data_IF_437621916260
#
_entry.id   IF_437621916260
#
_cell.length_a   1.000
_cell.length_b   1.000
_cell.length_c   1.000
_cell.angle_alpha   90.00
_cell.angle_beta   90.00
_cell.angle_gamma   90.00
#
_symmetry.space_group_name_H-M   'P 1'
#
loop_
_entity.id
_entity.type
_entity.pdbx_description
1 polymer ?
#
# COMPACT_ATOMS: atom_id res chain seq x y z
N UNK A 1 -44.93 50.42 -4.82
CA UNK A 1 -43.59 50.92 -4.06
C UNK A 1 -43.06 49.45 -4.22
N UNK A 2 -41.97 50.03 -5.39
CA UNK A 2 -40.99 48.72 -6.27
C UNK A 2 -39.99 48.44 -4.67
N UNK A 3 -39.90 47.67 -4.55
CA UNK A 3 -38.08 47.18 -3.74
C UNK A 3 -37.90 45.75 -4.28
N UNK A 4 -36.95 45.81 -5.33
CA UNK A 4 -35.81 44.84 -6.00
C UNK A 4 -34.92 45.73 -4.79
N UNK A 5 -34.41 43.91 -4.22
CA UNK A 5 -33.16 43.82 -3.61
C UNK A 5 -32.24 42.61 -4.35
N UNK A 6 -32.00 42.29 -5.74
CA UNK A 6 -30.66 41.92 -6.39
C UNK A 6 -29.39 41.54 -5.43
N UNK A 7 -29.36 40.59 -4.58
CA UNK A 7 -27.83 40.48 -4.63
C UNK A 7 -27.58 38.74 -4.96
N UNK A 8 -27.68 38.57 -6.27
CA UNK A 8 -26.50 37.45 -6.81
C UNK A 8 -25.64 37.53 -6.47
N UNK A 9 -24.56 37.02 -5.40
CA UNK A 9 -23.27 37.16 -5.25
C UNK A 9 -22.82 35.92 -5.91
N UNK A 10 -22.73 35.24 -7.18
CA UNK A 10 -21.97 34.07 -7.54
C UNK A 10 -20.28 34.18 -6.71
N UNK A 11 -20.25 33.38 -5.88
CA UNK A 11 -19.19 32.86 -5.57
C UNK A 11 -18.18 32.30 -6.74
N UNK A 12 -17.86 32.77 -7.45
CA UNK A 12 -16.79 32.44 -8.80
C UNK A 12 -15.83 31.72 -8.08
N UNK A 13 -15.93 30.08 -7.61
CA UNK A 13 -15.00 29.88 -7.22
C UNK A 13 -14.02 29.49 -8.43
N UNK A 14 -12.90 29.79 -8.85
CA UNK A 14 -11.78 29.57 -9.60
C UNK A 14 -11.44 27.96 -9.27
N UNK A 15 -11.76 27.54 -10.50
CA UNK A 15 -11.40 25.67 -10.03
C UNK A 15 -9.86 26.02 -10.06
N UNK A 16 -9.37 25.05 -9.21
CA UNK A 16 -7.79 25.37 -9.20
C UNK A 16 -7.16 24.67 -10.44
N UNK A 17 -5.86 24.86 -10.83
CA UNK A 17 -5.50 24.09 -11.96
C UNK A 17 -5.07 22.36 -11.49
N UNK A 18 -5.70 21.87 -12.25
CA UNK A 18 -5.60 19.98 -11.93
C UNK A 18 -4.09 20.13 -12.24
N UNK A 19 -3.89 19.68 -11.55
CA UNK A 19 -2.24 18.92 -10.81
C UNK A 19 -1.92 17.97 -12.44
N UNK A 20 -1.13 17.62 -13.19
CA UNK A 20 -1.21 17.28 -14.26
C UNK A 20 -0.37 15.46 -13.50
N UNK A 21 -0.82 14.28 -14.25
CA UNK A 21 -1.04 12.94 -14.54
C UNK A 21 0.61 12.83 -13.89
N UNK A 22 1.11 13.61 -15.10
CA UNK A 22 2.73 12.98 -15.28
C UNK A 22 3.22 13.88 -13.73
N UNK A 23 3.34 14.67 -13.41
CA UNK A 23 3.28 15.25 -11.94
C UNK A 23 3.58 14.37 -10.92
N UNK A 24 2.79 13.27 -10.49
CA UNK A 24 2.28 12.32 -10.06
C UNK A 24 3.18 11.04 -10.46
N UNK A 25 3.44 10.96 -11.59
CA UNK A 25 4.56 9.61 -12.15
C UNK A 25 5.57 10.15 -11.65
N UNK A 26 6.23 11.46 -11.25
CA UNK A 26 7.66 12.00 -11.11
C UNK A 26 7.67 11.94 -10.05
N UNK A 27 6.56 12.14 -9.23
CA UNK A 27 6.89 12.06 -7.37
C UNK A 27 7.64 11.08 -6.86
N UNK A 28 8.43 10.43 -5.93
CA UNK A 28 9.15 9.56 -5.26
C UNK A 28 8.07 9.18 -4.32
N UNK A 29 7.68 8.08 -4.26
CA UNK A 29 6.31 6.90 -4.19
C UNK A 29 7.06 5.58 -2.62
N UNK A 30 5.87 5.48 -2.52
CA UNK A 30 6.08 4.02 -1.70
C UNK A 30 5.06 3.35 -2.30
N UNK A 31 5.05 2.12 -2.32
CA UNK A 31 4.05 0.74 -2.14
C UNK A 31 4.04 -0.14 -1.08
N UNK A 32 3.08 -0.31 -0.12
CA UNK A 32 3.19 -0.86 1.04
C UNK A 32 2.23 -2.07 1.50
N UNK A 33 0.98 -2.08 0.25
CA UNK A 33 0.14 -2.78 0.30
C UNK A 33 0.39 -3.34 -0.93
N UNK A 34 0.84 -4.34 -1.83
CA UNK A 34 0.91 -4.82 -3.05
C UNK A 34 0.75 -6.02 -2.73
N UNK A 35 0.09 -6.95 -3.64
CA UNK A 35 0.00 -8.80 -4.07
C UNK A 35 1.05 -8.75 -5.21
N UNK A 36 1.84 -9.73 -5.60
CA UNK A 36 2.73 -10.66 -6.32
C UNK A 36 1.80 -10.84 -7.03
N UNK A 37 0.55 -12.08 -6.65
CA UNK A 37 -0.23 -12.57 -7.34
C UNK A 37 -1.50 -11.77 -8.00
N UNK A 38 -1.85 -10.66 -7.81
CA UNK A 38 -2.57 -9.98 -8.34
C UNK A 38 -1.95 -8.54 -9.13
N UNK A 39 -0.83 -8.97 -9.35
CA UNK A 39 -0.32 -7.60 -10.03
C UNK A 39 0.96 -8.07 -11.52
N UNK A 40 0.96 -9.50 -12.10
CA UNK A 40 1.13 -9.51 -13.00
C UNK A 40 0.93 -9.07 -14.49
N UNK A 41 1.82 -9.16 -15.36
CA UNK A 41 1.70 -8.54 -16.73
C UNK A 41 0.66 -9.51 -17.57
N UNK A 42 -0.30 -9.59 -18.46
CA UNK A 42 -0.59 -10.22 -19.10
C UNK A 42 -0.25 -10.57 -20.08
N UNK A 43 0.59 -9.89 -20.80
CA UNK A 43 1.77 -10.78 -21.68
C UNK A 43 3.14 -11.87 -21.23
N UNK A 44 2.98 -11.90 -19.91
CA UNK A 44 3.62 -12.73 -19.01
C UNK A 44 2.82 -13.56 -18.67
N UNK A 45 1.40 -13.86 -18.19
CA UNK A 45 0.83 -14.96 -18.12
C UNK A 45 0.93 -15.47 -19.39
N UNK A 46 0.72 -14.94 -20.54
CA UNK A 46 0.14 -15.77 -22.23
C UNK A 46 1.56 -16.63 -21.95
N UNK A 47 2.96 -15.72 -21.93
CA UNK A 47 3.87 -16.30 -22.21
C UNK A 47 4.36 -17.83 -21.56
N UNK A 48 4.14 -17.35 -19.82
CA UNK A 48 4.46 -18.70 -19.27
C UNK A 48 3.37 -19.96 -19.18
N UNK A 49 1.91 -19.37 -19.86
CA UNK A 49 0.94 -20.44 -19.75
C UNK A 49 1.48 -21.13 -21.18
N UNK A 50 1.80 -20.52 -22.12
CA UNK A 50 2.42 -21.59 -23.02
C UNK A 50 3.86 -21.87 -23.00
N UNK A 51 4.34 -21.76 -22.46
CA UNK A 51 6.04 -22.37 -22.16
C UNK A 51 5.14 -23.17 -20.99
N UNK A 52 4.48 -23.18 -19.93
CA UNK A 52 4.35 -24.42 -19.03
C UNK A 52 3.25 -25.31 -19.21
N UNK A 53 2.39 -24.95 -20.30
CA UNK A 53 1.35 -25.99 -21.36
C UNK A 53 0.41 -25.92 -20.12
N UNK A 54 0.43 -24.50 -19.66
CA UNK A 54 -1.45 -24.24 -18.67
C UNK A 54 -2.51 -23.72 -19.38
N UNK A 55 -3.51 -24.37 -19.63
CA UNK A 55 -4.69 -23.90 -20.24
C UNK A 55 -5.21 -22.31 -19.79
N UNK A 56 -5.51 -21.57 -19.54
CA UNK A 56 -5.72 -20.14 -19.64
C UNK A 56 -7.46 -19.99 -20.58
N UNK A 57 -8.51 -19.16 -19.82
CA UNK A 57 -9.87 -18.84 -19.95
C UNK A 57 -9.54 -18.49 -22.04
N UNK A 58 -8.64 -17.34 -21.81
CA UNK A 58 -8.09 -16.68 -23.03
C UNK A 58 -6.89 -16.90 -23.51
N UNK A 59 -6.26 -16.95 -24.87
CA UNK A 59 -5.13 -16.91 -25.46
C UNK A 59 -4.44 -15.84 -25.81
N UNK A 60 -5.43 -14.27 -25.67
CA UNK A 60 -5.19 -13.14 -26.25
C UNK A 60 -5.37 -12.34 -24.90
N UNK A 61 -4.84 -10.77 -25.13
CA UNK A 61 -4.73 -10.17 -23.67
C UNK A 61 -5.72 -9.51 -23.45
N UNK A 62 -6.68 -8.86 -24.57
CA UNK A 62 -7.64 -8.70 -24.42
C UNK A 62 -8.85 -9.65 -23.43
N UNK A 63 -8.83 -10.90 -24.35
CA UNK A 63 -9.77 -11.83 -23.60
C UNK A 63 -9.14 -12.26 -22.50
N UNK A 64 -8.18 -12.71 -22.22
CA UNK A 64 -7.37 -12.81 -20.65
C UNK A 64 -7.70 -11.61 -19.71
N UNK A 65 -7.43 -10.32 -20.00
CA UNK A 65 -8.15 -8.56 -19.44
C UNK A 65 -9.64 -9.03 -19.06
N UNK A 66 -10.64 -9.37 -20.07
CA UNK A 66 -11.82 -9.37 -19.63
C UNK A 66 -12.11 -10.70 -18.61
N UNK A 67 -11.57 -11.83 -18.80
CA UNK A 67 -11.73 -13.02 -17.62
C UNK A 67 -11.36 -12.94 -16.30
N UNK A 68 -9.94 -12.21 -16.72
CA UNK A 68 -9.43 -11.84 -14.60
C UNK A 68 -10.43 -10.57 -14.59
N UNK A 69 -11.25 -9.90 -15.33
CA UNK A 69 -11.87 -8.57 -15.01
C UNK A 69 -11.23 -7.45 -14.40
N UNK A 70 -10.47 -7.31 -14.80
CA UNK A 70 -8.84 -6.03 -15.02
C UNK A 70 -9.60 -5.34 -15.28
N UNK A 71 -10.00 -4.07 -13.94
CA UNK A 71 -10.53 -2.59 -13.81
C UNK A 71 -12.39 -2.89 -13.09
N UNK A 72 -12.40 -4.00 -13.41
CA UNK A 72 -13.88 -3.92 -13.23
C UNK A 72 -14.55 -3.84 -11.89
N UNK A 73 -15.35 -3.35 -11.63
CA UNK A 73 -16.39 -3.42 -10.30
C UNK A 73 -17.03 -5.12 -10.06
N UNK A 74 -16.72 -5.97 -8.87
CA UNK A 74 -17.24 -7.01 -8.69
C UNK A 74 -18.06 -7.14 -7.72
N UNK A 75 -18.52 -5.16 -6.81
CA UNK A 75 -19.17 -5.86 -5.96
C UNK A 75 -18.99 -6.35 -4.70
N UNK A 76 -17.84 -7.17 -4.57
CA UNK A 76 -17.32 -7.87 -3.77
C UNK A 76 -16.65 -8.35 -3.35
N UNK A 77 -16.08 -8.80 -2.30
CA UNK A 77 -14.53 -9.13 -2.36
C UNK A 77 -13.97 -10.57 -2.38
N UNK A 78 -15.47 -11.38 -2.40
CA UNK A 78 -15.49 -12.90 -3.00
C UNK A 78 -15.07 -13.20 -4.84
N UNK A 79 -15.79 -12.38 -5.64
CA UNK A 79 -16.19 -12.06 -6.73
C UNK A 79 -14.41 -11.92 -7.41
N UNK A 80 -13.91 -10.59 -6.29
CA UNK A 80 -12.69 -9.96 -7.16
C UNK A 80 -11.60 -10.87 -6.91
N UNK A 81 -11.68 -11.82 -5.52
CA UNK A 81 -10.80 -12.87 -5.29
C UNK A 81 -10.83 -14.19 -6.44
N UNK A 82 -12.03 -13.99 -7.61
CA UNK A 82 -11.66 -15.35 -8.53
C UNK A 82 -10.25 -15.09 -9.81
N UNK A 83 -10.22 -13.26 -9.67
CA UNK A 83 -8.92 -13.36 -10.60
C UNK A 83 -7.87 -13.86 -10.22
N UNK A 84 -7.52 -14.41 -9.56
CA UNK A 84 -6.96 -15.16 -8.79
C UNK A 84 -6.42 -16.54 -9.16
N UNK A 85 -7.55 -17.35 -9.50
CA UNK A 85 -7.24 -18.47 -10.03
C UNK A 85 -6.66 -18.53 -11.19
N UNK A 86 -6.71 -17.43 -12.18
CA UNK A 86 -6.07 -17.31 -13.29
C UNK A 86 -4.78 -17.08 -12.85
N UNK A 87 -4.00 -15.86 -12.57
CA UNK A 87 -2.82 -15.67 -11.89
C UNK A 87 -1.93 -16.51 -11.03
N UNK A 88 -2.38 -17.43 -10.06
CA UNK A 88 -1.74 -18.86 -9.67
C UNK A 88 -1.75 -19.97 -10.93
N UNK A 89 -2.21 -20.05 -11.19
CA UNK A 89 -2.04 -20.90 -12.54
C UNK A 89 -0.91 -20.99 -13.06
N UNK A 90 -0.41 -19.81 -13.28
CA UNK A 90 1.46 -19.68 -14.18
C UNK A 90 2.59 -19.37 -13.11
N UNK A 91 2.05 -19.43 -11.60
CA UNK A 91 2.69 -18.87 -10.50
C UNK A 91 3.71 -20.12 -9.90
N UNK A 92 3.76 -21.56 -10.37
CA UNK A 92 3.84 -22.53 -9.82
C UNK A 92 5.51 -22.94 -10.23
N UNK A 93 6.52 -22.21 -10.95
CA UNK A 93 7.94 -22.60 -10.95
C UNK A 93 8.22 -21.54 -10.35
N UNK A 94 10.02 -22.08 -9.92
CA UNK A 94 10.73 -20.71 -9.51
C UNK A 94 11.45 -19.53 -10.58
N UNK A 95 11.36 -20.25 -11.90
CA UNK A 95 11.41 -19.48 -12.88
C UNK A 95 10.35 -18.28 -13.15
N UNK A 96 9.14 -18.54 -13.13
CA UNK A 96 8.37 -17.76 -13.13
C UNK A 96 8.11 -16.86 -12.31
N UNK A 97 8.26 -17.61 -10.53
CA UNK A 97 7.83 -16.20 -9.41
C UNK A 97 9.12 -15.47 -9.64
N UNK A 98 10.40 -15.38 -9.85
CA UNK A 98 11.07 -15.35 -9.91
C UNK A 98 11.37 -13.98 -11.32
N UNK A 99 10.58 -14.22 -12.08
CA UNK A 99 10.42 -13.03 -13.21
C UNK A 99 9.27 -12.23 -13.00
N UNK A 100 7.89 -12.72 -12.16
CA UNK A 100 7.00 -12.00 -11.79
C UNK A 100 7.10 -11.08 -10.87
N UNK A 101 8.02 -11.56 -10.09
CA UNK A 101 8.99 -10.24 -8.69
C UNK A 101 9.93 -9.62 -9.24
N UNK A 102 10.61 -9.65 -10.72
CA UNK A 102 11.87 -8.73 -11.33
C UNK A 102 10.13 -8.02 -11.83
N UNK A 103 9.58 -8.32 -12.40
CA UNK A 103 8.74 -7.58 -13.48
C UNK A 103 7.88 -6.22 -12.83
N UNK A 104 7.40 -7.01 -11.70
CA UNK A 104 6.64 -5.84 -10.42
C UNK A 104 7.14 -5.19 -10.21
N UNK A 105 8.39 -5.25 -9.87
CA UNK A 105 9.18 -4.39 -9.40
C UNK A 105 9.84 -3.23 -10.46
N UNK A 106 10.26 -3.88 -11.63
CA UNK A 106 10.48 -3.19 -12.72
C UNK A 106 9.13 -1.98 -12.85
N UNK A 107 7.77 -2.73 -12.99
CA UNK A 107 6.68 -1.47 -13.44
C UNK A 107 6.67 -0.51 -12.36
N UNK A 108 6.85 -0.77 -11.43
CA UNK A 108 6.98 -0.08 -10.13
C UNK A 108 7.94 1.21 -9.80
N UNK A 109 9.26 0.95 -10.68
CA UNK A 109 10.57 1.50 -10.86
C UNK A 109 10.02 2.69 -11.96
N UNK A 110 9.53 2.52 -12.68
CA UNK A 110 8.90 3.03 -14.06
C UNK A 110 8.35 4.12 -13.55
N UNK A 111 7.14 4.05 -12.41
CA UNK A 111 6.10 5.04 -12.23
C UNK A 111 6.76 5.92 -10.96
N UNK A 112 8.19 5.89 -10.34
CA UNK A 112 9.27 6.71 -9.66
C UNK A 112 8.66 5.54 -7.97
N UNK A 113 8.15 4.93 -7.78
CA UNK A 113 8.32 3.94 -6.65
C UNK A 113 10.26 3.86 -5.93
N UNK A 114 10.15 3.99 -5.17
CA UNK A 114 11.46 3.93 -4.18
C UNK A 114 11.35 3.07 -3.33
N UNK A 115 10.41 2.71 -2.91
CA UNK A 115 10.60 1.56 -1.97
C UNK A 115 8.74 0.41 -1.70
N UNK A 116 8.96 -0.48 -1.91
CA UNK A 116 7.65 -1.24 -1.73
C UNK A 116 7.90 -2.22 -1.21
N UNK A 117 6.35 -3.13 -0.44
CA UNK A 117 6.32 -4.00 0.23
C UNK A 117 5.90 -5.70 -0.20
N UNK A 118 5.85 -6.12 -1.39
CA UNK A 118 5.41 -6.79 -2.23
C UNK A 118 5.20 -8.38 -0.82
N UNK A 119 3.18 -8.51 -1.16
CA UNK A 119 2.81 -9.39 -0.50
C UNK A 119 2.56 -10.62 -1.02
N UNK A 120 2.45 -11.80 -0.58
CA UNK A 120 2.17 -12.52 -1.11
C UNK A 120 1.40 -14.13 -0.27
N UNK A 121 0.48 -15.10 -0.65
CA UNK A 121 1.15 -16.13 0.46
C UNK A 121 1.87 -17.54 -0.49
N UNK A 122 2.91 -17.81 0.07
CA UNK A 122 3.61 -18.81 -0.31
C UNK A 122 3.15 -20.64 -0.86
N UNK A 123 2.27 -20.62 0.07
CA UNK A 123 1.19 -22.13 0.15
C UNK A 123 0.55 -22.00 -0.92
N UNK A 124 -0.03 -21.04 -1.58
CA UNK A 124 -0.29 -21.02 -2.54
C UNK A 124 0.05 -21.25 -4.24
N UNK A 125 1.67 -21.25 -4.20
CA UNK A 125 2.43 -21.68 -5.23
C UNK A 125 3.26 -23.46 -5.13
N UNK A 126 2.67 -23.94 -4.58
CA UNK A 126 3.22 -25.34 -3.99
C UNK A 126 2.30 -26.34 -5.22
N UNK A 127 1.29 -26.30 -5.54
CA UNK A 127 0.74 -27.30 -6.44
C UNK A 127 1.35 -28.00 -7.21
N UNK A 128 2.70 -27.66 -7.85
CA UNK A 128 3.43 -28.44 -8.72
C UNK A 128 4.44 -29.25 -7.81
N UNK A 129 4.47 -29.15 -6.49
CA UNK A 129 5.32 -29.48 -5.88
C UNK A 129 7.02 -28.62 -5.01
N UNK A 130 6.32 -27.51 -5.68
CA UNK A 130 7.27 -26.49 -5.32
C UNK A 130 7.85 -26.50 -3.85
N UNK A 131 8.89 -26.69 -3.00
CA UNK A 131 8.92 -26.38 -1.98
C UNK A 131 8.58 -24.68 -1.32
N UNK A 132 8.28 -24.58 -0.25
CA UNK A 132 7.70 -23.20 0.26
C UNK A 132 8.99 -22.58 0.52
N UNK A 133 10.34 -22.70 0.87
CA UNK A 133 11.46 -22.19 0.93
C UNK A 133 12.02 -21.57 -0.16
N UNK A 134 11.84 -22.56 -1.43
CA UNK A 134 12.45 -22.34 -2.85
C UNK A 134 11.37 -21.26 -3.55
N UNK A 135 10.11 -21.26 -2.94
CA UNK A 135 9.00 -20.23 -3.43
C UNK A 135 9.41 -18.82 -3.01
N UNK A 136 9.62 -18.57 -1.69
CA UNK A 136 10.26 -17.29 -0.90
C UNK A 136 11.46 -16.80 -1.52
N UNK A 137 12.49 -17.86 -2.18
CA UNK A 137 13.73 -17.73 -2.69
C UNK A 137 13.86 -16.77 -4.45
N UNK A 138 12.91 -17.71 -4.99
CA UNK A 138 13.01 -16.77 -6.05
C UNK A 138 12.22 -16.12 -6.26
N UNK A 139 11.27 -15.74 -5.05
CA UNK A 139 10.75 -14.35 -4.90
C UNK A 139 12.05 -13.19 -4.71
N UNK A 140 12.50 -13.28 -3.60
CA UNK A 140 13.58 -12.77 -3.55
C UNK A 140 14.75 -12.28 -4.33
N UNK A 141 14.67 -13.77 -4.97
CA UNK A 141 15.88 -12.90 -5.93
C UNK A 141 15.48 -12.28 -7.34
N UNK A 142 14.08 -12.44 -7.69
CA UNK A 142 13.93 -11.53 -8.56
C UNK A 142 13.73 -9.98 -8.58
N UNK A 143 13.42 -9.72 -6.80
CA UNK A 143 13.24 -8.49 -6.11
C UNK A 143 14.51 -7.63 -5.97
N UNK A 144 15.85 -8.83 -5.92
CA UNK A 144 17.13 -8.49 -5.66
C UNK A 144 17.57 -8.10 -7.35
N UNK A 145 17.32 -8.96 -7.98
CA UNK A 145 18.17 -8.41 -9.62
C UNK A 145 17.06 -7.44 -9.87
N UNK A 146 15.82 -6.85 -9.60
CA UNK A 146 15.51 -5.42 -9.81
C UNK A 146 16.09 -4.65 -9.10
N UNK A 147 16.83 -4.29 -7.70
CA UNK A 147 17.74 -3.52 -6.88
C UNK A 147 18.78 -3.23 -7.57
N UNK A 148 19.72 -4.26 -8.17
CA UNK A 148 20.66 -4.48 -8.97
C UNK A 148 20.80 -3.93 -10.49
N UNK A 149 19.20 -3.98 -11.25
CA UNK A 149 18.96 -3.26 -12.41
C UNK A 149 18.92 -1.53 -12.43
N UNK A 150 17.67 -1.73 -11.31
CA UNK A 150 17.07 0.05 -11.35
C UNK A 150 16.86 0.36 -9.88
N UNK A 151 17.66 -0.10 -8.84
CA UNK A 151 17.75 0.50 -7.97
C UNK A 151 16.53 0.38 -6.84
N UNK A 152 15.82 0.30 -7.01
CA UNK A 152 14.46 0.22 -6.67
C UNK A 152 14.44 -0.72 -4.99
N UNK A 153 14.15 -0.94 -4.19
CA UNK A 153 14.16 -1.09 -2.16
C UNK A 153 12.56 -1.86 -2.73
N UNK A 154 12.86 -3.30 -3.18
CA UNK A 154 11.82 -4.26 -2.74
C UNK A 154 11.66 -5.20 -1.38
N UNK A 155 10.46 -5.80 -0.80
CA UNK A 155 10.84 -6.47 0.29
C UNK A 155 9.51 -7.03 0.37
N UNK A 156 9.44 -8.39 1.20
CA UNK A 156 8.75 -9.13 0.73
C UNK A 156 8.17 -9.17 2.55
N UNK A 157 5.99 -9.76 2.41
CA UNK A 157 5.56 -9.61 3.62
C UNK A 157 5.29 -11.17 2.94
N UNK A 158 5.18 -12.26 4.39
CA UNK A 158 4.47 -13.17 3.61
C UNK A 158 3.36 -12.92 4.34
N UNK A 159 2.24 -13.61 3.98
CA UNK A 159 0.41 -13.80 4.03
C UNK A 159 0.29 -15.27 4.74
N UNK A 160 -0.57 -15.01 5.51
CA UNK A 160 -1.40 -16.37 6.03
C UNK A 160 -2.91 -15.94 5.12
N UNK A 161 -3.54 -17.41 4.82
CA UNK A 161 -4.57 -17.15 4.24
C UNK A 161 -6.32 -17.40 5.35
N UNK A 162 -6.48 -15.94 5.44
CA UNK A 162 -7.87 -16.64 6.70
C UNK A 162 -8.60 -17.78 6.02
N UNK A 163 -9.23 -17.34 5.15
CA UNK A 163 -10.20 -18.84 5.08
C UNK A 163 -9.98 -20.21 4.43
N UNK A 164 -8.66 -20.34 5.02
CA UNK A 164 -7.92 -22.13 4.69
C UNK A 164 -7.76 -22.45 6.27
N UNK A 165 -6.59 -22.14 7.03
CA UNK A 165 -6.58 -22.62 8.52
C UNK A 165 -5.80 -22.01 8.96
N UNK A 166 -5.73 -22.05 10.87
CA UNK A 166 -4.61 -21.73 11.34
C UNK A 166 -3.42 -21.74 11.43
N UNK A 167 -3.48 -23.25 11.06
CA UNK A 167 -2.25 -24.10 11.13
C UNK A 167 -1.62 -24.10 9.63
N UNK A 168 -2.23 -23.15 8.71
CA UNK A 168 -1.48 -22.91 7.40
C UNK A 168 -0.81 -21.59 7.44
N UNK A 169 -1.59 -20.80 8.26
CA UNK A 169 -1.33 -19.30 8.89
C UNK A 169 0.10 -19.58 9.68
N UNK A 170 0.10 -20.44 10.70
CA UNK A 170 1.17 -20.48 11.20
C UNK A 170 2.45 -21.02 10.97
N UNK A 171 2.58 -22.18 9.72
CA UNK A 171 3.74 -22.43 8.90
C UNK A 171 3.75 -21.09 7.87
N UNK A 172 3.15 -20.83 7.84
CA UNK A 172 3.51 -19.06 6.68
C UNK A 172 4.11 -18.31 7.90
N UNK A 173 3.95 -18.21 9.55
CA UNK A 173 4.40 -17.45 9.89
C UNK A 173 5.88 -17.59 10.20
N UNK A 174 6.04 -19.46 10.59
CA UNK A 174 7.18 -20.21 10.68
C UNK A 174 8.28 -19.55 9.55
N UNK A 175 7.74 -19.47 8.40
CA UNK A 175 8.49 -19.08 7.52
C UNK A 175 9.00 -17.59 7.42
N UNK A 176 7.97 -16.92 7.40
CA UNK A 176 8.40 -15.49 8.09
C UNK A 176 9.39 -15.17 8.67
N UNK A 177 9.46 -15.73 10.11
CA UNK A 177 10.57 -16.11 10.95
C UNK A 177 11.99 -16.43 9.93
N UNK A 178 11.93 -17.56 9.52
CA UNK A 178 12.83 -18.54 8.94
C UNK A 178 14.00 -17.41 7.75
N UNK A 179 13.01 -16.62 7.18
CA UNK A 179 13.31 -15.69 6.55
C UNK A 179 13.81 -14.24 7.00
N UNK A 180 13.33 -13.63 7.94
CA UNK A 180 13.68 -12.52 8.44
C UNK A 180 15.37 -12.02 8.69
N UNK A 181 15.78 -10.74 7.92
CA UNK A 181 16.90 -10.52 8.00
C UNK A 181 17.40 -10.75 6.64
N UNK A 182 16.25 -11.77 5.80
CA UNK A 182 16.91 -12.15 4.54
C UNK A 182 16.33 -11.48 3.32
N UNK A 183 15.43 -10.48 3.79
CA UNK A 183 14.56 -9.87 2.88
C UNK A 183 13.01 -9.79 3.10
N UNK A 184 12.57 -10.72 3.96
CA UNK A 184 11.31 -10.62 4.45
C UNK A 184 11.08 -9.72 5.80
N UNK A 185 10.16 -9.02 5.71
CA UNK A 185 10.55 -7.42 6.56
C UNK A 185 8.89 -7.59 7.77
N UNK A 186 8.00 -8.93 6.94
CA UNK A 186 6.33 -8.66 7.91
C UNK A 186 5.47 -9.77 7.28
N UNK A 187 4.72 -9.90 8.27
CA UNK A 187 3.73 -11.03 8.35
C UNK A 187 2.22 -10.44 8.02
N UNK A 188 1.31 -11.02 6.89
CA UNK A 188 0.02 -10.28 6.83
C UNK A 188 -0.74 -11.62 6.89
N UNK A 189 -2.09 -11.23 7.41
CA UNK A 189 -3.32 -12.12 7.28
C UNK A 189 -4.40 -12.09 6.00
N UNK A 190 -4.31 -12.19 4.99
CA UNK A 190 -5.17 -11.56 3.47
C UNK A 190 -6.92 -12.83 3.38
N UNK A 191 -7.20 -12.57 2.38
CA UNK A 191 -7.77 -13.48 2.00
C UNK A 191 -9.83 -13.24 2.14
N UNK A 192 -10.65 -14.16 2.17
CA UNK A 192 -12.47 -13.45 2.54
C UNK A 192 -12.05 -13.17 3.96
N UNK A 193 -12.87 -11.90 4.46
CA UNK A 193 -12.76 -10.94 5.88
C UNK A 193 -13.95 -11.88 6.37
N UNK A 194 -15.19 -11.53 5.61
CA UNK A 194 -16.43 -11.79 6.35
C UNK A 194 -16.81 -12.80 7.71
N UNK A 195 -16.27 -14.30 6.96
CA UNK A 195 -16.78 -15.00 8.09
C UNK A 195 -15.54 -15.87 8.71
N UNK A 196 -14.11 -15.24 8.45
CA UNK A 196 -12.70 -15.54 9.21
C UNK A 196 -12.05 -14.45 9.55
N UNK A 197 -12.73 -14.59 11.19
CA UNK A 197 -12.22 -13.69 12.13
C UNK A 197 -10.63 -13.75 12.29
N UNK A 198 -9.63 -12.39 12.59
CA UNK A 198 -8.38 -12.79 12.75
C UNK A 198 -7.53 -13.49 14.04
N UNK A 199 -9.00 -13.38 14.92
CA UNK A 199 -8.17 -13.99 16.30
C UNK A 199 -8.34 -15.56 16.16
N UNK A 200 -8.72 -16.20 14.85
CA UNK A 200 -8.50 -17.73 14.66
C UNK A 200 -6.84 -18.12 14.52
N UNK A 201 -6.13 -16.87 14.25
CA UNK A 201 -4.60 -16.91 13.51
C UNK A 201 -3.96 -16.49 14.23
N UNK A 202 -4.50 -15.69 15.61
CA UNK A 202 -3.40 -15.45 16.64
C UNK A 202 -2.16 -15.91 17.42
N UNK A 203 -2.39 -16.84 17.24
CA UNK A 203 -0.72 -18.11 17.44
C UNK A 203 0.11 -17.36 15.95
N UNK A 204 -0.60 -17.69 15.05
CA UNK A 204 0.65 -17.05 13.43
C UNK A 204 1.10 -15.87 14.52
N UNK A 205 0.33 -14.93 14.73
CA UNK A 205 1.01 -13.46 15.21
C UNK A 205 1.46 -13.43 16.26
N UNK A 206 1.55 -14.46 17.55
CA UNK A 206 1.96 -14.23 18.33
C UNK A 206 3.55 -14.76 17.99
N UNK A 207 3.67 -15.78 17.52
CA UNK A 207 5.07 -16.56 17.03
C UNK A 207 6.11 -14.99 16.21
N UNK A 208 5.25 -14.31 14.95
CA UNK A 208 5.84 -13.52 14.33
C UNK A 208 6.32 -12.24 15.58
N UNK A 209 5.74 -12.21 16.10
CA UNK A 209 5.97 -10.67 17.56
C UNK A 209 7.08 -11.17 18.49
N UNK A 210 6.74 -12.46 19.25
CA UNK A 210 8.22 -13.20 19.91
C UNK A 210 9.29 -12.64 19.27
N UNK A 211 9.25 -12.74 17.43
CA UNK A 211 10.93 -12.92 16.91
C UNK A 211 11.17 -11.66 16.08
N UNK A 212 10.25 -10.22 16.90
CA UNK A 212 10.24 -8.97 16.27
C UNK A 212 10.09 -8.64 14.91
N UNK A 213 9.04 -9.45 14.11
CA UNK A 213 9.02 -9.55 13.19
C UNK A 213 7.96 -8.42 13.09
N UNK A 214 7.80 -7.47 11.80
CA UNK A 214 6.20 -6.55 11.88
C UNK A 214 4.96 -7.47 11.03
N UNK A 215 4.09 -7.16 11.39
CA UNK A 215 2.71 -7.33 11.20
C UNK A 215 1.71 -6.53 10.92
N UNK A 216 1.42 -6.64 9.36
CA UNK A 216 0.04 -5.57 8.98
C UNK A 216 -1.42 -6.83 9.05
N UNK A 217 -2.79 -6.38 8.79
CA UNK A 217 -3.61 -7.09 8.92
C UNK A 217 -4.37 -6.58 7.87
N UNK A 218 -5.23 -7.36 6.65
CA UNK A 218 -6.68 -6.83 6.21
C UNK A 218 -7.78 -6.68 6.94
N UNK A 219 -8.41 -5.76 7.46
CA UNK A 219 -9.57 -5.69 8.51
C UNK A 219 -10.17 -4.31 7.88
N UNK A 220 -11.52 -4.27 8.23
CA UNK A 220 -12.22 -3.26 8.34
C UNK A 220 -12.53 -2.97 6.38
N UNK A 221 -12.62 -3.63 5.80
CA UNK A 221 -12.76 -4.42 3.86
C UNK A 221 -13.98 -4.64 3.64
N UNK A 222 -14.41 -5.85 4.02
CA UNK A 222 -15.40 -6.91 3.99
C UNK A 222 -16.45 -6.91 5.31
N UNK A 223 -15.75 -6.41 6.09
CA UNK A 223 -16.14 -7.00 7.51
C UNK A 223 -16.38 -6.12 8.79
N UNK A 224 -16.47 -5.32 9.71
CA UNK A 224 -17.32 -4.05 10.75
C UNK A 224 -15.68 -3.65 11.11
N UNK A 225 -16.00 -2.67 11.72
CA UNK A 225 -14.59 -2.31 12.91
C UNK A 225 -13.80 -3.57 13.48
N UNK A 226 -14.87 -4.60 14.31
CA UNK A 226 -14.97 -5.61 15.09
C UNK A 226 -13.53 -5.82 14.08
N UNK A 227 -13.43 -6.52 13.11
CA UNK A 227 -11.79 -7.10 12.49
C UNK A 227 -10.90 -6.13 12.55
N UNK A 228 -10.88 -4.86 12.55
CA UNK A 228 -10.34 -3.86 12.97
C UNK A 228 -9.68 -4.08 14.41
N UNK A 229 -10.46 -3.90 15.18
CA UNK A 229 -10.34 -4.65 16.69
C UNK A 229 -9.92 -5.35 17.07
N UNK A 230 -9.80 -6.51 16.34
CA UNK A 230 -9.48 -8.19 16.52
C UNK A 230 -7.39 -7.95 15.99
N UNK A 231 -7.79 -7.31 14.76
CA UNK A 231 -6.50 -7.27 14.84
C UNK A 231 -5.22 -6.25 15.08
N UNK A 232 -5.78 -5.30 16.18
CA UNK A 232 -4.64 -4.75 16.72
C UNK A 232 -4.73 -5.30 18.40
N UNK A 233 -5.57 -5.76 18.82
CA UNK A 233 -5.72 -6.04 20.43
C UNK A 233 -5.65 -7.52 20.43
N UNK A 234 -6.02 -8.42 19.50
CA UNK A 234 -6.02 -9.94 19.25
C UNK A 234 -4.45 -10.24 19.09
N UNK A 235 -4.25 -9.68 17.93
CA UNK A 235 -3.05 -9.78 16.39
C UNK A 235 -1.79 -9.29 17.02
N UNK A 236 -1.95 -8.14 17.47
CA UNK A 236 -1.17 -7.09 17.40
C UNK A 236 -0.68 -6.31 16.01
N UNK A 237 -1.60 -5.90 15.47
CA UNK A 237 -1.40 -5.43 14.00
C UNK A 237 -0.53 -4.29 14.08
N UNK A 238 0.53 -4.01 13.76
CA UNK A 238 1.38 -2.45 13.57
C UNK A 238 0.68 -1.73 11.83
N UNK A 239 -0.33 -2.01 11.46
CA UNK A 239 -0.59 -1.48 10.14
C UNK A 239 -1.89 -2.09 10.00
N UNK A 240 -3.03 -1.54 9.54
CA UNK A 240 -4.33 -2.16 9.10
C UNK A 240 -4.05 -1.66 7.57
N UNK A 241 -4.20 -2.92 6.75
CA UNK A 241 -4.74 -3.25 5.39
C UNK A 241 -6.31 -2.31 5.16
N UNK A 242 -6.99 -1.48 4.27
CA UNK A 242 -7.90 -1.08 3.92
C UNK A 242 -8.21 0.01 5.06
N UNK A 243 -8.70 -0.86 6.33
CA UNK A 243 -9.22 0.11 7.42
C UNK A 243 -10.63 0.95 7.09
N UNK A 244 -11.45 0.80 5.74
CA UNK A 244 -12.45 1.56 5.29
C UNK A 244 -14.15 1.60 6.37
N UNK A 245 -13.86 0.57 6.82
CA UNK A 245 -14.78 0.31 8.49
C UNK A 245 -14.64 0.92 9.30
N UNK A 246 -13.11 1.49 9.70
CA UNK A 246 -13.37 2.10 10.95
C UNK A 246 -13.82 3.17 10.97
N UNK A 247 -14.41 4.32 10.28
CA UNK A 247 -15.06 5.39 10.66
C UNK A 247 -16.20 4.85 11.43
N UNK A 248 -17.09 3.83 11.48
CA UNK A 248 -18.31 3.24 11.84
C UNK A 248 -17.75 3.20 13.65
N UNK A 249 -16.52 3.32 14.19
CA UNK A 249 -16.30 2.87 15.48
C UNK A 249 -15.45 4.55 16.22
N UNK A 250 -15.56 5.51 16.19
CA UNK A 250 -15.37 6.76 16.69
C UNK A 250 -13.86 6.44 17.83
N UNK A 251 -14.76 5.42 18.70
CA UNK A 251 -13.42 5.11 20.17
C UNK A 251 -12.24 4.45 19.29
N UNK A 252 -12.75 3.56 18.54
CA UNK A 252 -11.23 2.28 18.02
C UNK A 252 -10.47 3.26 16.64
N UNK A 253 -11.07 4.32 15.83
CA UNK A 253 -10.70 5.51 15.29
C UNK A 253 -9.67 6.22 16.35
N UNK A 254 -10.04 6.65 17.16
CA UNK A 254 -9.10 7.33 18.20
C UNK A 254 -8.16 7.11 18.75
N UNK A 255 -8.34 5.70 19.43
CA UNK A 255 -7.08 4.68 19.72
C UNK A 255 -6.29 4.71 18.47
N UNK A 256 -6.45 3.88 17.42
CA UNK A 256 -5.27 4.44 16.31
C UNK A 256 -4.79 5.28 15.59
N UNK A 257 -5.60 6.37 15.95
CA UNK A 257 -4.61 7.50 15.80
C UNK A 257 -3.61 8.06 16.58
N UNK A 258 -4.52 7.88 18.10
CA UNK A 258 -3.13 7.96 19.06
C UNK A 258 -1.98 7.52 19.24
N UNK A 259 -2.12 5.61 19.24
CA UNK A 259 -1.13 5.07 18.40
C UNK A 259 -0.28 4.97 17.24
N UNK A 260 -0.64 6.32 16.58
CA UNK A 260 -0.22 6.48 15.23
C UNK A 260 -0.09 5.15 14.09
N UNK A 261 -1.30 3.98 14.35
CA UNK A 261 -1.50 3.04 13.50
C UNK A 261 -1.64 3.30 12.09
N UNK A 262 -1.09 3.56 11.47
CA UNK A 262 -0.86 3.42 9.47
C UNK A 262 -2.52 2.84 9.12
N UNK A 263 -3.01 3.16 8.29
CA UNK A 263 -3.82 2.64 7.46
C UNK A 263 -3.40 2.34 6.02
N UNK A 264 -3.31 1.53 5.30
CA UNK A 264 -2.78 0.38 4.16
C UNK A 264 -4.35 1.54 3.27
N UNK A 265 -4.23 2.53 2.54
CA UNK A 265 -5.74 2.49 1.71
C UNK A 265 -4.79 2.43 0.42
N UNK A 266 -6.73 1.73 -0.29
CA UNK A 266 -6.24 1.04 -1.70
C UNK A 266 -7.54 1.82 -2.28
N UNK A 267 -7.72 3.02 -2.63
CA UNK A 267 -8.78 3.20 -3.06
C UNK A 267 -9.52 2.64 -4.16
N UNK A 268 -8.89 2.39 -5.20
CA UNK A 268 -9.23 1.69 -6.51
C UNK A 268 -10.27 0.43 -6.25
N UNK A 269 -9.01 -0.62 -5.25
CA UNK A 269 -9.40 -1.66 -5.18
C UNK A 269 -10.81 -1.40 -4.05
N UNK A 270 -10.65 -0.90 -3.64
CA UNK A 270 -12.19 -0.54 -2.68
C UNK A 270 -13.55 -0.16 -2.69
N UNK A 271 -13.63 0.15 -4.03
CA UNK A 271 -14.40 0.46 -4.58
C UNK A 271 -14.66 -0.94 -5.56
N UNK A 272 -13.85 -1.42 -6.00
CA UNK A 272 -14.25 -2.34 -6.78
C UNK A 272 -14.66 -3.72 -6.20
N UNK A 273 -14.13 -4.13 -5.18
CA UNK A 273 -14.34 -4.80 -3.70
C UNK A 273 -15.99 -4.99 -3.14
N UNK A 274 -16.15 -3.14 -3.67
CA UNK A 274 -17.64 -3.09 -2.74
C UNK A 274 -17.30 -2.45 -1.25
N UNK A 275 -16.34 -2.44 -0.92
CA UNK A 275 -15.83 -1.70 0.75
C UNK A 275 -16.26 -0.77 0.54
N UNK A 276 -16.26 0.31 -0.38
CA UNK A 276 -16.82 1.98 -0.57
C UNK A 276 -17.52 1.97 -1.77
N UNK A 277 -18.74 2.94 -1.94
CA UNK A 277 -19.49 2.73 -3.27
C UNK A 277 -19.01 3.22 -4.11
N UNK A 278 -17.89 4.74 -4.01
CA UNK A 278 -17.56 5.14 -5.26
C UNK A 278 -15.93 5.83 -4.26
N UNK A 279 -15.37 6.59 -5.20
CA UNK A 279 -14.05 7.21 -4.52
C UNK A 279 -14.40 8.52 -3.94
N UNK A 280 -15.58 9.15 -4.15
CA UNK A 280 -15.78 10.38 -3.60
C UNK A 280 -16.82 10.06 -1.83
N UNK A 281 -17.21 9.12 -1.95
CA UNK A 281 -17.31 8.16 -0.46
C UNK A 281 -16.29 7.77 0.23
N UNK A 282 -15.30 7.51 -0.19
CA UNK A 282 -14.07 6.72 0.27
C UNK A 282 -12.94 7.65 1.70
N UNK A 283 -13.19 7.47 2.61
CA UNK A 283 -13.29 7.56 3.80
C UNK A 283 -12.06 7.66 4.07
N UNK A 284 -10.90 8.13 3.43
CA UNK A 284 -9.56 8.20 3.07
C UNK A 284 -9.11 10.01 3.49
N UNK A 285 -9.87 10.45 2.57
CA UNK A 285 -9.93 11.89 2.93
C UNK A 285 -10.14 12.87 4.59
N UNK A 286 -11.35 11.61 5.08
CA UNK A 286 -11.97 11.89 6.38
C UNK A 286 -11.12 11.83 7.43
N UNK A 287 -10.11 10.40 7.20
CA UNK A 287 -9.12 9.83 8.11
C UNK A 287 -7.77 10.88 8.20
N UNK A 288 -7.29 11.24 6.67
CA UNK A 288 -6.44 12.79 6.42
C UNK A 288 -7.01 13.94 7.47
N UNK A 289 -7.90 14.30 7.29
CA UNK A 289 -8.16 15.40 7.94
C UNK A 289 -8.31 15.50 9.31
N UNK A 290 -8.40 14.19 10.10
CA UNK A 290 -8.73 14.16 11.42
C UNK A 290 -7.25 13.43 11.94
N UNK A 291 -6.45 13.38 11.16
CA UNK A 291 -5.02 13.19 11.32
C UNK A 291 -4.67 11.57 11.22
N UNK A 292 -5.28 10.86 11.32
CA UNK A 292 -4.71 9.48 11.06
C UNK A 292 -3.50 9.50 10.02
N UNK A 293 -3.03 8.21 10.28
CA UNK A 293 -1.87 8.46 9.22
C UNK A 293 -2.13 7.37 7.91
N UNK A 294 -2.30 7.83 7.28
CA UNK A 294 -3.13 7.16 5.81
C UNK A 294 -1.66 7.07 4.78
N UNK A 295 -1.82 5.56 4.09
CA UNK A 295 -1.02 5.53 2.82
C UNK A 295 -2.01 5.06 1.53
N UNK A 296 -1.45 5.35 0.81
CA UNK A 296 -1.91 5.45 -0.87
C UNK A 296 -1.15 4.32 -1.05
N UNK A 297 -1.99 2.99 -2.12
CA UNK A 297 -1.35 1.98 -2.35
C UNK A 297 -2.17 0.79 -3.20
N UNK A 298 -1.30 0.23 -4.21
CA UNK A 298 -2.22 -0.10 -5.17
C UNK A 298 -3.20 -1.64 -4.50
N UNK A 299 -3.19 -2.31 -3.57
CA UNK A 299 -3.26 -3.55 -3.79
C UNK A 299 -3.11 -4.53 -5.30
N UNK A 300 -3.68 -4.37 -5.83
CA UNK A 300 -3.32 -5.66 -7.40
C UNK A 300 -3.20 -4.92 -8.52
N UNK A 301 -2.30 -4.56 -8.79
CA UNK A 301 -2.07 -3.83 -10.11
C UNK A 301 -2.68 -4.10 -11.08
N UNK A 302 -2.69 -5.64 -11.42
CA UNK A 302 -3.39 -5.76 -12.44
C UNK A 302 -4.62 -6.20 -12.58
N UNK A 303 -5.75 -6.73 -11.18
CA UNK A 303 -6.74 -7.13 -11.28
C UNK A 303 -7.09 -5.70 -11.08
N UNK A 304 -6.84 -4.61 -10.09
CA UNK A 304 -7.22 -3.32 -10.58
C UNK A 304 -7.14 -2.51 -11.45
N UNK A 305 -6.25 -2.71 -12.06
CA UNK A 305 -5.88 -1.84 -12.94
C UNK A 305 -5.09 -0.63 -13.34
N UNK A 306 -4.62 -0.65 -12.02
CA UNK A 306 -4.15 1.11 -11.16
C UNK A 306 -2.42 0.73 -10.64
N UNK A 307 -1.91 1.66 -10.69
CA UNK A 307 -0.48 2.14 -10.37
C UNK A 307 -0.72 3.29 -8.88
N UNK A 308 0.70 3.19 -8.17
CA UNK A 308 0.14 4.12 -6.83
C UNK A 308 0.60 5.35 -7.48
N UNK A 309 1.00 6.10 -8.85
CA UNK A 309 0.69 7.13 -9.15
C UNK A 309 -0.69 7.35 -9.73
N UNK A 310 -1.59 6.20 -10.32
CA UNK A 310 -2.41 6.47 -11.04
C UNK A 310 -3.66 6.91 -9.04
N UNK A 311 -3.68 6.27 -8.50
CA UNK A 311 -4.13 5.86 -7.02
C UNK A 311 -3.86 7.58 -6.09
N UNK A 312 -2.91 7.96 -6.58
CA UNK A 312 -2.21 8.95 -5.86
C UNK A 312 -2.94 10.77 -6.40
N UNK A 313 -3.37 10.41 -8.54
CA UNK A 313 -4.10 10.99 -9.02
C UNK A 313 -5.70 11.23 -8.68
N UNK A 314 -6.15 9.99 -8.28
CA UNK A 314 -7.66 10.07 -8.06
C UNK A 314 -7.96 10.32 -6.50
N UNK A 315 -6.90 10.33 -5.98
CA UNK A 315 -7.65 10.59 -4.35
C UNK A 315 -7.15 12.49 -4.51
N UNK A 316 -6.11 13.00 -5.41
CA UNK A 316 -6.45 14.60 -5.40
C UNK A 316 -7.55 14.53 -6.41
N UNK A 317 -7.78 14.22 -7.81
CA UNK A 317 -8.93 14.59 -8.73
C UNK A 317 -10.32 14.55 -7.83
N UNK A 318 -10.79 13.19 -7.41
CA UNK A 318 -11.82 12.27 -7.58
C UNK A 318 -11.94 12.64 -5.92
N UNK A 319 -11.35 12.79 -5.17
CA UNK A 319 -11.46 12.95 -3.41
C UNK A 319 -11.66 13.99 -2.84
N UNK A 320 -10.66 14.98 -3.95
CA UNK A 320 -10.40 16.88 -3.86
C UNK A 320 -9.62 16.59 -2.60
N UNK A 321 -8.63 15.79 -2.58
CA UNK A 321 -7.44 16.30 -1.57
C UNK A 321 -6.30 17.01 -1.99
N UNK A 322 -5.61 18.33 -1.57
CA UNK A 322 -5.11 18.88 -2.17
C UNK A 322 -3.92 18.43 -2.79
N UNK A 323 -2.67 19.23 -3.04
CA UNK A 323 -1.66 18.84 -3.49
C UNK A 323 -0.53 18.49 -2.92
N UNK A 324 -0.98 19.89 -1.57
CA UNK A 324 0.16 19.66 -0.37
C UNK A 324 0.11 18.40 0.26
N UNK A 325 -1.24 18.32 0.65
CA UNK A 325 -1.31 16.78 1.08
C UNK A 325 -1.02 15.42 0.85
N UNK A 326 -1.02 15.29 -0.46
CA UNK A 326 -0.97 14.31 -1.23
C UNK A 326 1.15 13.99 -0.71
N UNK A 327 1.81 15.35 -0.79
CA UNK A 327 3.29 15.46 -0.67
C UNK A 327 2.80 14.51 0.81
N UNK A 328 2.16 15.02 2.13
CA UNK A 328 2.16 14.75 3.20
C UNK A 328 2.01 13.14 3.29
N UNK A 329 1.40 12.54 2.36
CA UNK A 329 0.58 11.08 2.39
C UNK A 329 1.88 10.44 1.95
N UNK A 330 2.34 10.74 0.93
CA UNK A 330 3.71 10.24 0.52
C UNK A 330 4.55 10.08 1.39
N UNK A 331 5.19 10.93 2.28
CA UNK A 331 5.71 10.76 3.26
C UNK A 331 5.26 10.31 4.73
N UNK A 332 4.16 9.96 4.69
CA UNK A 332 3.72 8.88 5.35
C UNK A 332 3.73 7.73 4.78
N UNK A 333 3.96 7.05 3.76
CA UNK A 333 3.97 5.96 3.58
C UNK A 333 5.31 5.38 3.60
N UNK A 334 6.76 6.23 3.56
CA UNK A 334 7.95 6.22 4.26
C UNK A 334 7.71 6.09 5.85
N UNK A 335 7.45 6.61 6.32
CA UNK A 335 7.28 6.82 7.53
C UNK A 335 6.69 5.42 7.99
N UNK A 336 5.97 4.72 7.53
CA UNK A 336 4.79 3.44 8.05
C UNK A 336 5.58 2.38 7.57
N UNK A 337 6.45 2.05 6.52
CA UNK A 337 7.41 1.59 5.78
C UNK A 337 8.07 0.47 7.00
N UNK A 338 7.79 -1.01 6.47
CA UNK A 338 9.02 -2.00 8.09
C UNK A 338 10.79 -1.69 7.85
N UNK A 339 10.68 -0.93 6.98
CA UNK A 339 12.47 -0.82 6.77
C UNK A 339 12.96 -0.49 8.17
N UNK A 340 14.60 -0.59 8.85
CA UNK A 340 14.93 -0.05 9.48
C UNK A 340 14.96 1.03 9.63
N UNK A 341 15.03 1.95 11.00
CA UNK A 341 14.64 2.88 11.14
C UNK A 341 15.82 3.84 10.87
N UNK A 342 17.10 3.77 10.87
CA UNK A 342 18.02 4.52 9.96
C UNK A 342 17.96 4.26 8.52
N UNK A 343 17.59 3.63 7.95
CA UNK A 343 16.94 3.61 6.30
C UNK A 343 15.61 4.04 6.07
N UNK A 344 15.22 4.09 7.21
CA UNK A 344 13.37 4.92 6.84
C UNK A 344 13.87 6.34 7.20
N UNK A 345 14.91 6.98 7.98
CA UNK A 345 15.64 7.87 8.56
C UNK A 345 15.73 8.77 6.59
N UNK A 346 16.71 7.77 6.25
CA UNK A 346 17.75 8.02 5.20
C UNK A 346 16.78 8.37 3.76
N UNK A 347 15.63 7.92 3.60
CA UNK A 347 14.92 7.79 3.02
C UNK A 347 14.02 9.01 2.53
N UNK A 348 13.22 9.80 4.14
CA UNK A 348 12.55 10.71 4.19
C UNK A 348 13.33 11.84 4.10
N UNK A 349 14.62 12.05 4.44
CA UNK A 349 15.15 12.98 4.19
C UNK A 349 15.50 13.48 2.52
N UNK A 350 16.11 12.21 2.03
CA UNK A 350 16.18 12.57 0.15
C UNK A 350 14.46 12.85 -0.64
N UNK A 351 13.53 12.13 -0.17
CA UNK A 351 12.36 12.15 -0.37
C UNK A 351 11.43 13.87 -0.09
N UNK A 352 11.96 13.96 1.32
CA UNK A 352 11.46 15.43 1.49
C UNK A 352 12.08 16.49 0.70
N UNK A 353 13.49 16.46 0.19
CA UNK A 353 13.81 17.02 -0.68
C UNK A 353 13.73 17.30 -2.11
N UNK A 354 13.21 16.27 -2.70
CA UNK A 354 12.61 15.98 -4.16
C UNK A 354 11.11 16.31 -4.19
N UNK A 355 10.37 16.22 -3.08
CA UNK A 355 9.04 16.92 -2.84
C UNK A 355 9.34 18.24 -2.63
N UNK A 356 10.03 18.91 -2.12
CA UNK A 356 10.13 20.38 -2.16
C UNK A 356 10.50 21.22 -3.36
N UNK A 357 10.88 20.52 -4.40
CA UNK A 357 11.15 20.90 -5.88
C UNK A 357 9.72 21.36 -6.53
N UNK A 358 8.71 20.84 -5.47
CA UNK A 358 7.02 21.27 -6.30
C UNK A 358 6.53 22.23 -5.22
N UNK A 359 5.51 22.91 -5.87
CA UNK A 359 4.77 23.94 -4.59
C UNK A 359 3.98 23.51 -4.12
N UNK A 360 3.04 24.13 -3.69
CA UNK A 360 1.48 23.26 -3.03
C UNK A 360 0.59 23.20 -4.34
N UNK A 361 0.86 23.88 -5.75
CA UNK A 361 -0.32 23.26 -7.18
C UNK A 361 0.78 22.58 -7.90
N UNK A 362 1.73 21.65 -7.84
CA UNK A 362 2.59 20.38 -8.45
C UNK A 362 3.42 21.28 -9.65
N UNK A 363 3.67 22.62 -9.32
CA UNK A 363 4.46 23.60 -9.92
C UNK A 363 5.90 23.21 -9.63
N UNK A 364 6.88 22.61 -10.31
CA UNK A 364 8.11 22.42 -10.30
C UNK A 364 8.77 23.62 -10.11
N UNK A 365 9.22 24.25 -8.81
CA UNK A 365 10.68 24.81 -8.78
C UNK A 365 11.41 25.11 -9.45
N UNK A 366 12.12 26.14 -10.24
CA UNK A 366 12.96 26.33 -11.36
C UNK A 366 13.74 27.06 -10.16
N UNK A 367 15.11 26.13 -10.01
CA UNK A 367 16.29 27.00 -9.61
C UNK A 367 16.54 28.22 -9.86
N UNK A 368 16.08 29.23 -9.06
CA UNK A 368 16.51 30.82 -9.78
C UNK A 368 17.51 30.90 -9.38
N UNK A 369 18.83 30.87 -9.99
CA UNK A 369 20.35 31.10 -10.09
C UNK A 369 20.38 32.28 -8.54
N UNK A 370 21.40 31.88 -7.90
CA UNK A 370 21.82 32.71 -6.76
C UNK A 370 21.35 34.04 -6.33
N UNK A 371 20.56 34.86 -5.89
CA UNK A 371 20.96 35.50 -5.00
C UNK A 371 20.51 35.54 -3.73
N UNK A 372 21.93 35.76 -2.68
CA UNK A 372 21.60 35.20 -1.09
C UNK A 372 21.05 36.56 -0.89
N UNK A 373 19.90 35.90 -0.50
CA UNK A 373 19.34 37.07 0.77
C UNK A 373 19.45 36.27 1.99
N UNK A 374 20.15 37.54 2.87
CA UNK A 374 20.24 37.18 4.05
C UNK A 374 19.40 36.33 5.37
N UNK A 375 19.67 35.55 5.49
CA UNK A 375 18.70 34.76 6.75
C UNK A 375 19.54 35.96 7.74
N UNK A 376 18.52 36.49 8.45
CA UNK A 376 18.24 36.71 9.37
C UNK A 376 18.00 35.94 10.90
N UNK A 377 19.54 36.30 11.40
CA UNK A 377 20.01 35.33 12.53
C UNK A 377 19.06 35.79 13.72
N UNK A 378 17.42 34.84 13.69
CA UNK A 378 17.03 35.08 15.09
C UNK A 378 17.80 33.82 15.74
N UNK A 379 18.45 34.46 16.91
CA UNK A 379 19.18 33.28 18.39
C UNK A 379 17.56 33.20 18.93
N UNK A 380 17.42 32.24 19.43
CA UNK A 380 16.54 31.82 20.56
C UNK A 380 16.95 32.57 21.83
N UNK A 381 16.51 33.54 22.69
CA UNK A 381 16.87 33.57 24.24
C UNK A 381 16.40 32.75 25.34
N UNK A 382 17.39 32.25 25.82
CA UNK A 382 17.37 31.79 27.26
C UNK A 382 17.21 30.97 27.93
N UNK A 383 17.87 29.66 28.05
CA UNK A 383 17.87 28.90 29.09
C UNK A 383 17.97 29.60 31.00
N UNK A 384 17.69 29.44 31.68
CA UNK A 384 17.60 29.59 32.52
C UNK A 384 18.12 28.83 33.84
N UNK A 385 19.39 28.87 34.08
CA UNK A 385 20.42 27.98 34.92
C UNK A 385 19.68 27.87 36.10
N UNK A 386 19.09 26.63 36.51
CA UNK A 386 18.45 26.03 37.81
C UNK A 386 19.78 25.36 38.23
N UNK A 387 20.34 26.13 39.25
CA UNK A 387 21.25 25.98 39.86
C UNK A 387 20.78 24.35 41.25
N UNK A 388 21.98 23.55 41.49
CA UNK A 388 21.87 22.74 42.16
C UNK A 388 22.41 22.77 43.28
N UNK A 389 21.92 22.82 44.58
CA UNK A 389 22.07 22.56 45.89
C UNK A 389 22.07 21.13 46.51
N UNK A 390 22.90 20.50 47.00
CA UNK A 390 22.33 19.57 48.14
C UNK A 390 21.95 19.03 49.27
N UNK A 391 20.96 18.10 49.79
CA UNK A 391 21.41 17.29 50.56
C UNK A 391 20.70 15.82 50.48
#
# INVERSE_FOLDING_TARGET
>A
MEHTNSNDSAVNGTAQPQVPFEVFKALPKTDLHVHLDGSLRLETILELAKAEKVELPANDIEGLRAAIGCGSNFGSLVEYLRGFDITLRVMQTEAALERIAFELAEDAHRENVRYMEVRYAPMLHTQRGLKLTKVVEAVLDGLRRARETYGIKATVIICGIRNISAESSYQMAELAVAYKGRGVVGFDLAGAEADFPAKHHRAAFQLVRDNNINCTIHAGEAYGPESIAQAIHVCGAHRIGHGCRLREDGDLMQYLNDHRVPLECCPSSNVQTGAVKDLASHPLKLYFDLGLRVTVNTDNRLITDTSVSKELYLVHTQMGVPFADIKSMILAGFKSSFQPFHEKQAALRRVGVELDKYDDHGVLLTSQNGTSSERSSRRPRGSAELVADAE
#
